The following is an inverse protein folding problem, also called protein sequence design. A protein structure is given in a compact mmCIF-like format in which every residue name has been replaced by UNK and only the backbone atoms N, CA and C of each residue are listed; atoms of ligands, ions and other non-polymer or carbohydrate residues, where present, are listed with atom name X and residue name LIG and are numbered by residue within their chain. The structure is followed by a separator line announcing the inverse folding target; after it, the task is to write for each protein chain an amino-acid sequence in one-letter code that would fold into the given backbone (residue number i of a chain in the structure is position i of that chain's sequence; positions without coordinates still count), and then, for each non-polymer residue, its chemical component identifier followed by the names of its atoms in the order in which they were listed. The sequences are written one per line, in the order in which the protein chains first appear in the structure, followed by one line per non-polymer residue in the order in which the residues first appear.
data_IF_048486993040
#
_entry.id   IF_048486993040
#
_cell.length_a   1.000
_cell.length_b   1.000
_cell.length_c   1.000
_cell.angle_alpha   90.00
_cell.angle_beta   90.00
_cell.angle_gamma   90.00
#
_symmetry.space_group_name_H-M   'P 1'
#
loop_
_entity.id
_entity.type
_entity.pdbx_description
1 polymer ?
#
# COMPACT_ATOMS: atom_id res chain seq x y z
N UNK A 1 35.72 -2.62 -25.29
CA UNK A 1 35.33 -1.60 -24.73
C UNK A 1 34.92 -0.11 -24.99
N UNK A 2 35.61 -0.03 -26.00
CA UNK A 2 35.22 1.32 -26.87
C UNK A 2 33.49 1.56 -27.49
N UNK A 3 33.10 0.27 -28.35
CA UNK A 3 31.66 -0.12 -28.65
C UNK A 3 30.79 0.23 -27.38
N UNK A 4 30.94 -0.34 -26.48
CA UNK A 4 29.82 -0.30 -25.78
C UNK A 4 30.32 1.49 -24.77
N UNK A 5 30.94 1.87 -24.27
CA UNK A 5 31.05 3.34 -24.05
C UNK A 5 30.64 4.21 -25.09
N UNK A 6 30.65 3.95 -26.45
CA UNK A 6 29.66 4.63 -27.58
C UNK A 6 28.31 4.44 -27.79
N UNK A 7 28.14 3.07 -27.65
CA UNK A 7 26.79 3.01 -27.72
C UNK A 7 25.52 2.79 -26.67
N UNK A 8 26.12 2.83 -25.11
CA UNK A 8 25.45 2.06 -23.83
C UNK A 8 24.08 3.17 -23.60
N UNK A 9 23.80 4.38 -24.16
CA UNK A 9 22.40 4.67 -24.60
C UNK A 9 21.48 3.90 -25.34
N UNK A 10 21.79 3.43 -26.42
CA UNK A 10 21.04 3.09 -27.39
C UNK A 10 20.87 1.59 -26.67
N UNK A 11 22.03 0.77 -26.15
CA UNK A 11 21.52 -0.17 -25.60
C UNK A 11 20.59 -0.55 -24.85
N UNK A 12 20.88 0.74 -23.53
CA UNK A 12 19.45 0.84 -22.93
C UNK A 12 18.38 0.99 -23.49
N UNK A 13 18.55 2.02 -23.80
CA UNK A 13 17.03 2.25 -25.04
C UNK A 13 16.13 1.19 -25.36
N UNK A 14 16.95 0.56 -26.14
CA UNK A 14 16.08 -0.65 -27.19
C UNK A 14 16.33 -1.64 -26.30
N UNK A 15 16.75 -2.05 -25.29
CA UNK A 15 17.13 -3.38 -23.82
C UNK A 15 15.30 -3.52 -23.80
N UNK A 16 14.22 -2.78 -23.92
CA UNK A 16 13.35 -2.34 -22.95
C UNK A 16 12.09 -3.52 -23.65
N UNK A 17 12.20 -4.64 -24.78
CA UNK A 17 11.40 -5.28 -25.04
C UNK A 17 12.11 -7.05 -24.04
N UNK A 18 13.53 -6.84 -24.14
CA UNK A 18 14.09 -7.88 -23.18
C UNK A 18 13.74 -8.21 -21.79
N UNK A 19 13.86 -6.45 -21.36
CA UNK A 19 13.52 -6.72 -19.86
C UNK A 19 12.04 -7.27 -19.66
N UNK A 20 10.65 -6.70 -20.67
CA UNK A 20 9.62 -7.12 -20.47
C UNK A 20 9.65 -8.46 -20.55
N UNK A 21 10.71 -9.29 -21.74
CA UNK A 21 9.96 -10.65 -21.95
C UNK A 21 11.36 -11.23 -20.27
N UNK A 22 11.63 -10.75 -19.78
CA UNK A 22 12.22 -11.79 -18.52
C UNK A 22 11.89 -11.52 -17.38
N UNK A 23 11.00 -10.16 -17.35
CA UNK A 23 9.88 -9.73 -16.14
C UNK A 23 8.90 -10.93 -16.67
N UNK A 24 8.00 -11.01 -18.24
CA UNK A 24 7.35 -12.22 -18.01
C UNK A 24 7.71 -13.40 -17.33
N UNK A 25 8.63 -14.02 -17.70
CA UNK A 25 9.58 -15.42 -17.71
C UNK A 25 9.68 -15.53 -16.17
N UNK A 26 9.80 -14.15 -15.15
CA UNK A 26 9.91 -14.60 -14.22
C UNK A 26 8.79 -14.37 -13.29
N UNK A 27 7.61 -14.36 -14.21
CA UNK A 27 6.29 -13.67 -13.12
C UNK A 27 5.62 -15.50 -13.54
N UNK A 28 6.05 -16.39 -14.82
CA UNK A 28 5.36 -17.15 -14.96
C UNK A 28 6.61 -18.38 -14.27
N UNK A 29 7.22 -17.94 -13.02
CA UNK A 29 7.34 -18.76 -12.23
C UNK A 29 7.57 -18.21 -10.65
N UNK A 30 6.46 -17.71 -10.18
CA UNK A 30 6.01 -17.45 -8.98
C UNK A 30 6.83 -17.62 -7.44
N UNK A 31 6.78 -18.80 -7.31
CA UNK A 31 7.40 -19.57 -6.50
C UNK A 31 8.62 -19.05 -6.57
N UNK A 32 9.29 -19.40 -7.68
CA UNK A 32 10.93 -18.79 -7.62
C UNK A 32 10.91 -17.68 -7.17
N UNK A 33 10.68 -16.70 -7.80
CA UNK A 33 10.49 -15.47 -7.81
C UNK A 33 10.59 -15.23 -5.98
N UNK A 34 9.82 -15.73 -5.51
CA UNK A 34 9.32 -15.47 -4.21
C UNK A 34 10.40 -15.57 -3.28
N UNK A 35 11.26 -16.98 -3.33
CA UNK A 35 12.24 -17.68 -2.98
C UNK A 35 13.37 -16.29 -2.95
N UNK A 36 13.99 -15.91 -4.08
CA UNK A 36 14.94 -15.83 -4.35
C UNK A 36 14.95 -14.37 -4.58
N UNK A 37 13.79 -13.77 -5.18
CA UNK A 37 14.07 -11.98 -4.99
C UNK A 37 13.46 -12.02 -4.60
N UNK A 38 11.98 -12.27 -3.57
CA UNK A 38 11.15 -11.15 -2.62
C UNK A 38 11.74 -11.67 -1.24
N UNK A 39 11.72 -13.11 -0.68
CA UNK A 39 12.91 -13.12 0.40
C UNK A 39 14.36 -13.29 -0.03
N UNK A 40 15.01 -13.07 -0.78
CA UNK A 40 16.30 -12.90 -0.76
C UNK A 40 16.53 -11.62 -0.83
N UNK A 41 16.91 -11.14 -2.53
CA UNK A 41 17.84 -10.00 -2.73
C UNK A 41 16.74 -9.01 -2.24
N UNK A 42 15.22 -8.49 -2.91
CA UNK A 42 14.10 -7.88 -1.91
C UNK A 42 14.95 -7.24 -0.98
N UNK A 43 14.43 -8.14 -0.23
CA UNK A 43 14.48 -8.37 1.62
C UNK A 43 15.70 -7.65 2.16
N UNK A 44 17.20 -8.45 1.44
CA UNK A 44 18.12 -7.27 1.73
C UNK A 44 18.31 -6.10 1.44
N UNK A 45 17.86 -5.58 -0.16
CA UNK A 45 18.06 -4.59 -0.53
C UNK A 45 17.19 -3.58 0.02
N UNK A 46 15.79 -3.53 0.74
CA UNK A 46 14.59 -2.69 1.02
C UNK A 46 15.65 -3.14 2.71
N UNK A 47 16.07 -3.77 3.32
CA UNK A 47 16.68 -3.25 4.51
C UNK A 47 17.13 -2.65 4.25
N UNK A 48 18.39 -2.35 3.68
CA UNK A 48 19.99 -1.60 3.24
C UNK A 48 18.97 -0.41 2.87
N UNK A 49 18.12 0.54 2.02
CA UNK A 49 17.22 1.27 1.83
C UNK A 49 17.03 1.71 3.22
N UNK A 50 16.84 0.95 3.88
CA UNK A 50 15.78 1.41 5.01
C UNK A 50 16.22 1.82 6.04
N UNK A 51 17.68 0.90 6.53
CA UNK A 51 18.74 2.13 6.77
C UNK A 51 19.58 2.97 6.61
N UNK A 52 19.54 3.08 5.36
CA UNK A 52 20.69 4.52 4.72
C UNK A 52 19.78 5.43 4.69
N UNK A 53 17.58 5.70 4.42
CA UNK A 53 17.03 6.70 4.48
C UNK A 53 16.55 6.61 5.15
N UNK A 54 15.80 5.80 6.90
CA UNK A 54 15.35 5.87 7.64
C UNK A 54 15.40 6.71 8.78
N UNK A 55 17.18 6.95 8.82
CA UNK A 55 17.19 7.83 9.75
C UNK A 55 17.02 9.46 9.70
N UNK A 56 16.60 9.66 8.53
CA UNK A 56 16.40 10.99 8.01
C UNK A 56 15.18 11.46 8.88
N UNK A 57 14.49 12.80 9.38
CA UNK A 57 13.74 13.07 9.91
C UNK A 57 12.16 13.41 8.86
N UNK A 58 13.12 13.45 7.57
CA UNK A 58 11.84 13.61 6.06
C UNK A 58 12.13 12.69 5.22
N UNK A 59 11.18 12.70 4.22
CA UNK A 59 10.97 11.97 3.42
C UNK A 59 11.96 12.19 2.08
N UNK A 60 13.08 11.90 2.29
CA UNK A 60 14.08 11.89 0.81
C UNK A 60 13.55 11.43 -0.52
N UNK A 61 13.08 10.20 -0.97
CA UNK A 61 12.28 9.73 -1.42
C UNK A 61 11.22 10.62 -2.55
N UNK A 62 10.52 11.77 -1.70
CA UNK A 62 9.87 12.74 -2.53
C UNK A 62 10.55 13.44 -2.93
N UNK A 63 11.60 14.11 -2.30
CA UNK A 63 12.77 14.80 -2.93
C UNK A 63 13.16 14.42 -4.13
N UNK A 64 13.67 13.13 -4.09
CA UNK A 64 14.22 12.91 -5.29
C UNK A 64 13.32 12.69 -6.21
N UNK A 65 11.96 12.18 -6.15
CA UNK A 65 10.74 12.23 -6.87
C UNK A 65 10.46 13.58 -7.52
N UNK A 66 10.72 14.71 -6.86
CA UNK A 66 9.88 15.87 -7.14
C UNK A 66 11.09 16.36 -8.01
N UNK A 67 12.67 16.03 -7.68
CA UNK A 67 13.49 16.51 -8.51
C UNK A 67 13.46 15.53 -9.79
N UNK A 68 13.23 14.77 -10.05
CA UNK A 68 12.80 13.94 -10.89
C UNK A 68 12.21 14.38 -12.16
N UNK A 69 10.85 14.60 -11.26
CA UNK A 69 9.33 15.64 -12.38
C UNK A 69 10.36 16.79 -12.70
N UNK A 70 10.70 17.77 -12.23
CA UNK A 70 10.93 18.98 -12.36
C UNK A 70 12.06 18.89 -13.68
N UNK A 71 13.43 17.80 -13.01
CA UNK A 71 14.11 17.72 -14.63
C UNK A 71 13.88 17.01 -15.48
N UNK A 72 12.96 16.54 -15.64
CA UNK A 72 12.59 15.73 -16.89
C UNK A 72 11.67 16.92 -17.73
N UNK A 73 10.90 17.74 -17.06
CA UNK A 73 10.14 19.05 -17.44
C UNK A 73 10.69 19.79 -17.68
N UNK A 74 11.90 20.25 -17.18
CA UNK A 74 13.07 20.92 -17.88
C UNK A 74 13.29 20.72 -19.13
N UNK A 75 13.75 19.44 -19.12
CA UNK A 75 14.36 18.86 -20.03
C UNK A 75 14.09 19.02 -21.51
N UNK A 76 12.61 18.55 -20.96
CA UNK A 76 11.41 18.63 -22.31
C UNK A 76 11.40 20.29 -23.18
N UNK A 77 11.30 21.12 -21.99
CA UNK A 77 10.88 22.51 -22.34
C UNK A 77 12.12 23.06 -22.71
N UNK A 78 13.46 22.72 -22.65
CA UNK A 78 14.73 23.15 -23.07
C UNK A 78 14.74 22.18 -24.53
N UNK A 79 14.31 21.40 -24.36
CA UNK A 79 14.46 20.49 -26.17
C UNK A 79 13.34 21.44 -26.91
N UNK A 80 12.10 21.73 -26.78
CA UNK A 80 11.19 22.38 -27.39
C UNK A 80 11.62 24.13 -27.99
N UNK A 81 12.55 24.76 -26.62
CA UNK A 81 13.25 26.10 -26.79
C UNK A 81 14.06 26.04 -27.88
N UNK A 82 14.79 25.05 -27.89
CA UNK A 82 16.14 24.58 -29.03
C UNK A 82 15.30 24.30 -30.31
N UNK A 83 14.49 23.35 -30.55
CA UNK A 83 13.32 23.73 -31.88
C UNK A 83 13.47 24.62 -32.32
N UNK A 84 12.74 25.63 -31.25
CA UNK A 84 11.99 27.15 -31.66
C UNK A 84 13.48 27.90 -32.48
N UNK A 85 14.38 28.31 -31.30
CA UNK A 85 15.22 29.03 -31.67
C UNK A 85 16.67 28.25 -32.60
N UNK A 86 17.24 27.05 -32.74
CA UNK A 86 17.68 26.58 -33.91
C UNK A 86 17.49 26.02 -35.03
N UNK A 87 16.10 26.40 -35.08
CA UNK A 87 15.25 25.82 -35.91
C UNK A 87 15.66 24.48 -36.55
N UNK A 88 15.59 23.49 -35.47
CA UNK A 88 15.70 22.07 -35.48
C UNK A 88 14.69 21.21 -36.64
N UNK A 89 15.37 20.68 -37.40
CA UNK A 89 13.94 20.07 -38.38
C UNK A 89 13.24 18.80 -37.41
N UNK A 90 12.09 18.82 -37.13
CA UNK A 90 11.30 17.66 -37.17
C UNK A 90 11.99 16.36 -36.81
N UNK A 91 12.46 15.97 -37.57
CA UNK A 91 12.99 14.33 -37.86
C UNK A 91 14.20 14.53 -36.12
N UNK A 92 14.63 15.71 -36.52
CA UNK A 92 15.97 15.42 -35.44
C UNK A 92 15.80 15.88 -34.04
N UNK A 93 14.50 16.89 -33.97
CA UNK A 93 13.96 16.92 -32.67
C UNK A 93 13.40 15.51 -32.11
N UNK A 94 12.45 14.99 -32.57
CA UNK A 94 11.77 13.73 -32.44
C UNK A 94 12.41 12.72 -32.13
N UNK A 95 13.22 12.43 -33.16
CA UNK A 95 15.39 11.22 -32.77
C UNK A 95 15.32 11.79 -31.92
N UNK A 96 16.01 12.94 -31.61
CA UNK A 96 16.41 13.08 -29.58
C UNK A 96 15.18 12.57 -28.44
N UNK A 97 14.21 13.35 -29.24
CA UNK A 97 13.55 12.76 -27.78
C UNK A 97 13.32 11.58 -27.76
N UNK A 98 12.92 11.04 -28.90
CA UNK A 98 12.25 9.35 -28.79
C UNK A 98 13.03 9.00 -28.18
N UNK A 99 14.96 8.69 -28.40
CA UNK A 99 16.10 7.80 -28.15
C UNK A 99 16.27 8.49 -26.27
N UNK A 100 15.87 9.53 -25.84
CA UNK A 100 16.15 9.80 -24.87
C UNK A 100 14.97 9.76 -23.60
N UNK A 101 13.70 9.83 -24.36
CA UNK A 101 12.06 8.99 -24.02
C UNK A 101 12.43 7.81 -23.87
N UNK A 102 12.50 6.88 -24.44
CA UNK A 102 12.89 5.42 -24.89
C UNK A 102 14.06 4.83 -23.68
N UNK A 103 15.26 5.60 -23.63
CA UNK A 103 16.24 5.49 -22.58
C UNK A 103 15.97 5.90 -21.61
N UNK A 104 15.14 6.80 -21.00
CA UNK A 104 14.86 7.12 -19.65
C UNK A 104 13.30 6.16 -19.44
N UNK A 105 12.29 5.91 -20.01
CA UNK A 105 11.73 4.80 -19.51
C UNK A 105 12.11 3.48 -19.73
N UNK A 106 12.96 2.52 -20.10
CA UNK A 106 13.68 1.85 -20.03
C UNK A 106 14.62 1.42 -19.12
N UNK A 107 15.41 2.75 -18.77
CA UNK A 107 16.04 2.31 -17.38
C UNK A 107 14.81 2.45 -16.05
N UNK A 108 13.97 3.06 -16.31
CA UNK A 108 12.92 3.50 -15.28
C UNK A 108 12.31 2.42 -15.10
N UNK A 109 12.04 1.72 -15.79
CA UNK A 109 11.21 0.22 -15.97
C UNK A 109 12.56 -1.04 -15.59
N UNK A 110 13.96 -1.05 -15.86
CA UNK A 110 14.54 -1.84 -15.18
C UNK A 110 15.27 -1.67 -13.92
N UNK A 111 15.22 -0.26 -13.37
CA UNK A 111 15.43 -0.11 -11.87
C UNK A 111 13.88 -0.68 -11.56
N UNK A 112 12.72 -0.35 -11.56
CA UNK A 112 11.36 -0.50 -10.99
C UNK A 112 11.04 -1.64 -10.52
N UNK A 113 11.43 -2.35 -11.93
CA UNK A 113 11.29 -4.33 -11.81
C UNK A 113 12.10 -4.51 -10.89
N UNK A 114 13.82 -4.44 -10.66
CA UNK A 114 14.37 -4.65 -9.92
C UNK A 114 14.14 -4.20 -8.45
N UNK A 115 14.11 -2.98 -8.33
CA UNK A 115 13.74 -2.59 -6.78
C UNK A 115 12.42 -2.98 -5.96
N UNK A 116 11.44 -3.15 -6.90
CA UNK A 116 9.90 -3.11 -6.33
C UNK A 116 9.05 -4.01 -7.36
N UNK A 117 8.96 -3.41 -8.48
CA UNK A 117 7.88 -4.31 -9.65
C UNK A 117 7.77 -5.52 -9.36
N UNK A 118 8.77 -6.49 -9.39
CA UNK A 118 8.99 -8.22 -9.26
C UNK A 118 8.10 -8.42 -8.10
N UNK A 119 7.74 -7.66 -6.78
CA UNK A 119 7.07 -8.24 -5.87
C UNK A 119 5.60 -8.28 -6.10
N UNK A 120 5.10 -7.78 -7.47
CA UNK A 120 3.89 -7.90 -7.59
C UNK A 120 3.50 -9.71 -8.31
N UNK A 121 4.79 -9.98 -8.59
CA UNK A 121 4.36 -11.18 -9.53
C UNK A 121 4.63 -12.34 -8.53
N UNK A 122 4.86 -12.34 -6.87
CA UNK A 122 4.76 -13.04 -6.05
C UNK A 122 3.44 -13.99 -6.08
N UNK A 123 3.38 -15.57 -5.57
CA UNK A 123 2.30 -16.14 -5.04
C UNK A 123 1.42 -15.27 -4.44
N UNK A 124 0.09 -15.48 -4.47
CA UNK A 124 -0.97 -14.72 -3.47
C UNK A 124 -0.95 -15.51 -2.02
N UNK A 125 -1.09 -14.60 -1.48
CA UNK A 125 -0.99 -14.45 0.30
C UNK A 125 -2.20 -15.73 -0.11
N UNK A 126 -3.00 -16.21 -0.09
CA UNK A 126 -3.89 -17.10 0.36
C UNK A 126 -3.22 -18.59 -0.12
N UNK A 127 -2.58 -18.66 -1.30
CA UNK A 127 -1.86 -19.72 -2.21
C UNK A 127 -0.46 -19.89 -0.67
N UNK A 128 -0.08 -19.17 -0.02
CA UNK A 128 1.23 -19.59 1.06
C UNK A 128 -0.02 -19.40 2.19
N UNK A 129 -0.89 -19.15 3.15
CA UNK A 129 -1.74 -19.41 4.39
C UNK A 129 -2.03 -20.45 3.68
N UNK A 130 -2.50 -21.23 3.02
CA UNK A 130 -3.16 -22.85 2.77
C UNK A 130 -5.04 -22.29 3.04
N UNK A 131 -4.57 -21.31 2.77
CA UNK A 131 -6.31 -20.63 2.95
C UNK A 131 -7.11 -21.21 2.11
N UNK A 132 -8.16 -22.23 2.26
CA UNK A 132 -9.00 -22.81 1.20
C UNK A 132 -9.82 -21.79 0.71
N UNK A 133 -9.85 -20.93 -0.57
CA UNK A 133 -10.90 -20.49 -0.86
C UNK A 133 -12.49 -20.76 -1.35
N UNK A 134 -13.46 -21.11 0.18
CA UNK A 134 -14.40 -21.38 -0.06
C UNK A 134 -15.19 -20.23 -0.36
N UNK A 135 -16.24 -20.99 -1.16
CA UNK A 135 -17.29 -19.83 -1.42
C UNK A 135 -17.66 -19.41 0.24
N UNK A 136 -17.90 -17.79 0.20
CA UNK A 136 -18.33 -17.34 1.54
C UNK A 136 -20.31 -17.60 1.65
N UNK A 137 -20.87 -17.97 2.34
CA UNK A 137 -22.00 -18.17 1.99
C UNK A 137 -22.73 -16.50 2.76
N UNK A 138 -23.78 -16.18 2.56
CA UNK A 138 -24.08 -14.85 2.84
C UNK A 138 -24.35 -14.86 4.17
N UNK A 139 -24.96 -15.89 5.12
CA UNK A 139 -25.12 -16.00 6.17
C UNK A 139 -23.52 -15.92 7.30
N UNK A 140 -22.54 -16.56 6.96
CA UNK A 140 -21.07 -16.70 7.26
C UNK A 140 -20.56 -14.88 7.23
N UNK A 141 -21.33 -14.11 6.15
CA UNK A 141 -20.52 -12.96 5.94
C UNK A 141 -21.32 -12.13 7.32
N UNK A 142 -22.76 -12.37 6.80
CA UNK A 142 -23.22 -11.12 8.18
C UNK A 142 -22.61 -11.98 9.60
N UNK A 143 -22.56 -12.99 9.99
CA UNK A 143 -21.59 -13.13 11.14
C UNK A 143 -20.70 -12.98 11.51
N UNK A 144 -19.32 -12.66 10.31
CA UNK A 144 -18.14 -12.32 10.64
C UNK A 144 -18.42 -10.43 10.23
N UNK A 145 -19.74 -9.83 9.75
CA UNK A 145 -20.03 -8.78 9.98
C UNK A 145 -20.21 -8.05 11.47
N UNK A 146 -21.22 -8.83 11.81
CA UNK A 146 -21.51 -8.97 13.35
C UNK A 146 -20.39 -8.41 14.31
N UNK A 147 -19.59 -9.75 13.91
CA UNK A 147 -18.28 -10.39 15.09
C UNK A 147 -17.39 -8.73 14.68
N UNK A 148 -17.23 -8.29 13.50
CA UNK A 148 -16.22 -7.19 13.14
C UNK A 148 -16.89 -5.75 13.99
N UNK A 149 -18.13 -5.55 13.65
CA UNK A 149 -19.02 -4.75 14.48
C UNK A 149 -18.49 -4.78 16.03
N UNK A 150 -19.01 -6.20 16.89
CA UNK A 150 -18.50 -6.09 17.99
C UNK A 150 -16.86 -5.54 18.40
N UNK A 151 -16.03 -6.10 17.52
CA UNK A 151 -14.79 -5.65 17.89
C UNK A 151 -14.15 -4.30 18.00
N UNK A 152 -15.09 -3.53 16.81
CA UNK A 152 -14.65 -2.04 16.22
C UNK A 152 -15.19 -1.47 17.56
N UNK A 153 -16.72 -1.56 18.14
CA UNK A 153 -17.26 -1.06 19.25
C UNK A 153 -16.42 -1.18 20.64
N UNK A 154 -15.68 -2.30 20.74
CA UNK A 154 -15.32 -2.46 21.81
C UNK A 154 -13.72 -1.80 22.22
N UNK A 155 -13.16 -2.07 20.57
CA UNK A 155 -11.85 -1.60 20.54
C UNK A 155 -12.12 0.35 20.73
N UNK A 156 -12.83 0.82 20.52
CA UNK A 156 -13.35 2.05 20.46
C UNK A 156 -13.35 2.54 21.86
N UNK A 157 -14.17 1.67 22.67
CA UNK A 157 -14.82 2.18 23.85
C UNK A 157 -13.55 1.50 25.19
N UNK A 158 -12.38 1.08 24.65
CA UNK A 158 -10.95 0.89 25.00
C UNK A 158 -10.43 1.80 25.18
N UNK A 159 -10.47 2.99 24.37
CA UNK A 159 -9.90 4.24 23.86
C UNK A 159 -10.30 5.67 24.49
N UNK A 160 -11.57 5.52 24.74
CA UNK A 160 -12.77 6.05 25.04
C UNK A 160 -14.47 6.04 25.26
N UNK A 161 -15.01 6.59 26.17
CA UNK A 161 -15.87 5.69 26.59
C UNK A 161 -17.13 7.47 25.96
N UNK A 162 -16.50 8.11 25.46
CA UNK A 162 -17.33 9.34 25.07
C UNK A 162 -17.74 8.87 23.62
N UNK A 163 -18.99 8.73 23.28
CA UNK A 163 -19.66 8.51 22.05
C UNK A 163 -20.21 9.59 21.25
N UNK A 164 -20.42 10.92 21.97
CA UNK A 164 -20.75 11.92 21.41
C UNK A 164 -20.10 12.77 20.52
N UNK A 165 -18.72 12.66 20.29
CA UNK A 165 -18.14 13.15 19.09
C UNK A 165 -17.31 11.99 18.36
N UNK A 166 -16.64 12.49 17.28
CA UNK A 166 -15.37 11.42 16.62
C UNK A 166 -14.56 11.52 17.60
N UNK A 167 -13.66 10.57 17.35
CA UNK A 167 -12.60 10.43 18.02
C UNK A 167 -11.49 11.19 17.39
N UNK A 168 -10.83 10.95 19.30
CA UNK A 168 -9.44 12.62 19.20
C UNK A 168 -8.22 11.02 19.91
N UNK A 169 -7.47 10.91 19.19
CA UNK A 169 -6.41 10.44 19.78
C UNK A 169 -5.78 11.33 20.14
N UNK A 170 -5.18 10.67 21.90
CA UNK A 170 -3.90 11.68 22.58
C UNK A 170 -2.63 11.25 21.73
N UNK A 171 -2.58 10.20 21.00
CA UNK A 171 -1.05 10.18 20.67
C UNK A 171 -0.45 10.89 19.14
N UNK A 172 0.55 11.43 19.64
CA UNK A 172 1.09 12.16 18.50
C UNK A 172 1.13 11.19 17.11
N UNK A 173 1.36 11.58 16.13
CA UNK A 173 1.95 11.17 14.91
C UNK A 173 3.34 10.93 14.95
N UNK A 174 4.06 11.23 15.45
CA UNK A 174 5.30 10.26 16.16
C UNK A 174 5.49 9.32 16.42
N UNK A 175 4.21 9.46 17.81
CA UNK A 175 4.05 8.25 18.56
C UNK A 175 3.32 6.82 17.61
N UNK A 176 2.50 7.55 17.06
CA UNK A 176 1.93 6.53 16.22
C UNK A 176 2.94 5.67 14.82
N UNK A 177 3.81 6.43 14.62
CA UNK A 177 4.56 5.83 13.33
C UNK A 177 5.94 5.23 14.01
N UNK A 178 6.22 5.52 15.48
CA UNK A 178 6.98 4.29 16.72
C UNK A 178 6.17 3.03 16.64
N UNK A 179 5.12 3.90 17.22
CA UNK A 179 4.17 2.38 17.84
C UNK A 179 3.99 1.11 16.61
N UNK A 180 3.73 1.54 15.54
CA UNK A 180 3.33 0.47 14.53
C UNK A 180 4.47 -0.95 14.53
N UNK A 181 5.55 -0.85 14.67
CA UNK A 181 6.59 -1.46 14.76
C UNK A 181 5.99 -2.36 16.06
N UNK A 182 5.73 -2.56 16.75
CA UNK A 182 5.35 -3.19 18.28
C UNK A 182 4.34 -4.14 17.29
N UNK A 183 3.49 -3.82 16.28
CA UNK A 183 2.51 -4.68 16.17
C UNK A 183 2.98 -5.84 14.84
N UNK A 184 3.98 -5.59 14.26
CA UNK A 184 4.87 -6.71 13.16
C UNK A 184 5.48 -7.12 14.17
N UNK A 185 6.08 -6.75 15.25
CA UNK A 185 7.02 -7.29 16.21
C UNK A 185 6.52 -8.66 16.94
N UNK A 186 5.40 -8.32 17.20
CA UNK A 186 4.36 -9.20 17.89
C UNK A 186 4.25 -10.37 16.75
N UNK A 187 3.64 -9.84 15.53
CA UNK A 187 2.74 -10.74 14.49
C UNK A 187 3.98 -11.41 13.72
N UNK A 188 5.43 -11.22 13.95
CA UNK A 188 6.62 -11.76 13.16
C UNK A 188 6.86 -13.18 14.64
N UNK A 189 6.75 -12.90 15.68
CA UNK A 189 6.57 -13.56 16.16
C UNK A 189 6.10 -15.41 15.70
N UNK A 190 4.99 -15.06 15.21
CA UNK A 190 4.31 -15.90 14.32
C UNK A 190 4.10 -16.25 12.79
N UNK A 191 4.75 -15.48 12.26
CA UNK A 191 5.00 -14.97 11.23
C UNK A 191 6.36 -14.27 10.72
N UNK A 192 7.68 -15.53 10.80
CA UNK A 192 9.11 -14.73 10.85
C UNK A 192 9.60 -13.87 9.17
N UNK A 193 8.60 -14.30 8.17
CA UNK A 193 8.63 -14.00 7.37
C UNK A 193 8.23 -12.29 6.95
N UNK A 194 7.70 -12.24 7.92
CA UNK A 194 6.95 -10.38 8.19
C UNK A 194 7.87 -9.85 9.23
N UNK A 195 9.22 -10.32 9.62
CA UNK A 195 10.00 -9.15 10.65
C UNK A 195 10.27 -8.44 9.88
N UNK A 196 9.80 -7.06 10.93
CA UNK A 196 10.73 -5.32 10.23
C UNK A 196 11.54 -5.11 11.15
N UNK A 197 12.66 -4.84 10.93
CA UNK A 197 13.82 -4.37 11.95
C UNK A 197 13.87 -2.94 11.79
N UNK A 198 14.28 -2.23 10.62
CA UNK A 198 14.23 -0.92 10.16
C UNK A 198 13.37 -0.19 10.16
N UNK A 199 13.07 1.19 10.83
CA UNK A 199 11.98 2.16 10.24
C UNK A 199 11.98 2.98 9.48
N UNK A 200 11.09 3.18 8.62
CA UNK A 200 11.58 4.18 7.61
C UNK A 200 10.35 4.74 6.99
N UNK A 201 9.25 4.94 7.82
CA UNK A 201 7.81 5.25 7.61
C UNK A 201 7.85 7.03 7.99
N UNK A 202 7.45 8.09 7.13
CA UNK A 202 7.48 9.44 7.62
C UNK A 202 6.08 9.91 6.94
N UNK A 203 6.02 11.16 7.65
CA UNK A 203 4.94 11.95 6.92
C UNK A 203 5.46 12.77 5.35
N UNK A 204 4.31 12.70 4.78
CA UNK A 204 4.03 13.37 3.44
C UNK A 204 4.64 15.21 4.32
N UNK A 205 5.24 15.57 2.76
CA UNK A 205 5.78 16.93 2.48
C UNK A 205 4.32 17.85 2.37
N UNK A 206 3.10 17.39 1.67
CA UNK A 206 2.40 18.18 0.52
C UNK A 206 1.14 17.17 1.48
N UNK A 207 0.50 16.67 2.44
CA UNK A 207 -0.25 16.03 2.86
C UNK A 207 -1.97 16.21 1.56
N UNK A 208 -2.11 17.47 1.87
CA UNK A 208 -3.47 17.99 0.64
C UNK A 208 -3.03 17.45 -0.82
N UNK A 209 -1.42 17.37 -1.64
CA UNK A 209 -1.99 17.17 -2.65
C UNK A 209 -1.80 15.65 -2.71
N UNK A 210 -1.70 14.45 -1.64
CA UNK A 210 -2.24 13.65 -1.58
C UNK A 210 -3.72 13.27 -1.85
N UNK A 211 -4.32 13.86 -0.35
CA UNK A 211 -5.64 13.91 -0.33
C UNK A 211 -6.53 13.97 -1.73
N UNK A 212 -5.87 15.19 -2.58
CA UNK A 212 -6.13 15.26 -3.68
C UNK A 212 -6.07 14.09 -4.95
N UNK A 213 -5.62 13.64 -4.76
CA UNK A 213 -5.33 12.59 -5.89
C UNK A 213 -6.08 11.09 -5.44
N UNK A 214 -6.48 11.19 -3.97
CA UNK A 214 -7.57 10.44 -2.84
C UNK A 214 -6.47 8.90 -2.30
N UNK A 215 -5.27 9.64 -2.29
CA UNK A 215 -4.20 8.62 -1.50
C UNK A 215 -3.85 8.65 -0.27
N UNK A 216 -3.69 7.98 0.79
CA UNK A 216 -3.29 7.62 2.36
C UNK A 216 -1.95 7.89 2.19
N UNK A 217 -1.13 6.72 1.44
CA UNK A 217 0.16 6.28 1.65
C UNK A 217 0.66 5.94 0.26
N UNK A 218 2.21 5.97 0.12
CA UNK A 218 2.81 5.86 -0.89
C UNK A 218 3.83 5.52 -0.02
N UNK A 219 4.76 4.47 -1.08
CA UNK A 219 5.64 3.85 -0.92
C UNK A 219 6.76 4.03 -2.02
N UNK A 220 7.63 4.53 -1.67
CA UNK A 220 8.72 4.57 -2.67
C UNK A 220 10.15 4.20 -2.70
N UNK A 221 10.15 3.37 -4.14
CA UNK A 221 11.03 2.03 -3.96
C UNK A 221 12.25 1.99 -3.67
N UNK A 222 12.92 3.70 -4.79
CA UNK A 222 14.15 3.60 -4.41
C UNK A 222 14.76 4.09 -3.68
N UNK A 223 13.96 4.50 -2.65
CA UNK A 223 14.44 4.86 -1.00
C UNK A 223 14.18 3.87 0.05
N UNK A 224 12.98 3.06 -0.48
CA UNK A 224 13.32 1.92 0.21
C UNK A 224 12.00 2.81 1.92
N UNK A 225 11.36 4.12 1.37
CA UNK A 225 10.38 5.07 2.20
C UNK A 225 9.07 4.90 2.15
N UNK A 226 8.81 4.48 2.98
CA UNK A 226 7.24 4.77 2.90
C UNK A 226 6.80 5.93 3.65
N UNK A 227 5.78 6.94 2.87
CA UNK A 227 5.75 7.78 3.07
C UNK A 227 4.11 7.99 3.30
N UNK A 228 3.26 8.43 4.88
CA UNK A 228 1.68 8.12 4.75
C UNK A 228 1.57 10.09 4.86
N UNK A 229 -0.42 10.49 4.72
CA UNK A 229 -0.53 11.19 4.69
C UNK A 229 -1.16 11.99 5.65
N UNK A 230 -0.36 12.04 6.75
CA UNK A 230 -0.79 12.10 8.13
C UNK A 230 -1.65 13.98 8.56
N UNK A 231 -2.43 14.14 7.51
CA UNK A 231 -3.81 15.56 7.74
C UNK A 231 -4.87 14.12 7.72
N UNK A 232 -5.10 12.98 7.46
CA UNK A 232 -6.08 12.48 7.96
C UNK A 232 -7.15 11.87 8.80
N UNK A 233 -7.93 11.59 9.30
CA UNK A 233 -8.51 11.57 10.67
C UNK A 233 -7.91 10.24 11.47
N UNK A 234 -7.68 10.67 12.77
CA UNK A 234 -6.31 10.22 13.45
C UNK A 234 -6.62 8.53 13.55
N UNK A 235 -8.15 7.68 13.63
CA UNK A 235 -8.44 6.95 13.69
C UNK A 235 -7.61 5.80 12.50
N UNK A 236 -7.63 6.22 11.01
CA UNK A 236 -7.51 5.63 10.10
C UNK A 236 -5.71 5.83 10.18
N UNK A 237 -4.83 6.59 11.05
CA UNK A 237 -3.81 6.25 10.13
C UNK A 237 -3.23 5.21 10.97
N UNK A 238 -3.48 4.46 12.16
CA UNK A 238 -2.53 3.22 12.91
C UNK A 238 -2.30 2.66 11.50
N UNK A 239 -3.38 1.74 11.55
CA UNK A 239 -3.82 0.94 10.10
C UNK A 239 -2.96 1.09 8.81
N UNK A 240 -3.32 2.63 8.14
CA UNK A 240 -2.19 3.43 7.71
C UNK A 240 -0.74 2.92 7.45
N UNK A 241 -0.21 3.59 8.09
CA UNK A 241 1.18 2.82 8.66
C UNK A 241 1.63 1.56 8.82
N UNK A 242 0.83 0.41 9.21
CA UNK A 242 1.13 -0.67 9.25
C UNK A 242 0.81 -0.83 7.71
N UNK A 243 -0.12 -0.28 6.79
CA UNK A 243 -0.34 -0.74 5.40
C UNK A 243 0.73 -0.42 4.35
N UNK A 244 1.42 1.12 5.08
CA UNK A 244 2.97 1.12 4.11
C UNK A 244 3.74 0.67 4.62
N UNK A 245 4.14 0.05 6.12
CA UNK A 245 5.34 -0.99 6.32
C UNK A 245 4.95 -2.37 5.63
N UNK A 246 3.97 -2.71 5.19
CA UNK A 246 3.42 -3.55 4.33
C UNK A 246 4.28 -3.85 3.01
N UNK A 247 4.44 -2.52 2.11
CA UNK A 247 5.10 -2.36 1.06
C UNK A 247 6.79 -2.46 1.44
N UNK A 248 6.81 -2.01 2.47
CA UNK A 248 8.53 -1.64 2.69
C UNK A 248 9.05 -3.37 2.69
N UNK A 249 7.87 -4.26 3.14
CA UNK A 249 8.82 -5.55 3.31
C UNK A 249 8.48 -6.87 2.07
N UNK A 250 7.99 -5.77 1.27
CA UNK A 250 7.60 -7.01 -0.18
C UNK A 250 6.30 -7.11 -0.53
N UNK A 251 5.10 -6.47 -0.03
CA UNK A 251 3.64 -6.78 -0.15
C UNK A 251 3.69 -6.02 -0.93
N UNK A 252 3.33 -6.12 -2.48
CA UNK A 252 2.99 -5.29 -3.63
C UNK A 252 1.38 -5.37 -3.53
N UNK A 253 0.40 -6.03 -3.52
CA UNK A 253 -0.80 -5.54 -3.63
C UNK A 253 -1.73 -5.36 -2.36
N UNK A 254 -2.05 -4.32 -2.86
CA UNK A 254 -2.81 -3.24 -1.77
C UNK A 254 -3.98 -3.77 -1.37
N UNK A 255 -4.34 -4.92 -1.32
CA UNK A 255 -5.54 -5.84 -0.91
C UNK A 255 -4.81 -6.46 0.16
N UNK A 256 -3.48 -7.32 -0.24
CA UNK A 256 -2.59 -7.76 0.94
C UNK A 256 -1.74 -7.10 2.17
N UNK A 257 -1.73 -5.82 1.47
CA UNK A 257 -1.29 -4.63 2.31
C UNK A 257 -2.47 -4.08 3.47
N UNK A 258 -3.43 -3.87 3.15
CA UNK A 258 -4.46 -3.89 3.78
C UNK A 258 -5.08 -5.22 4.90
N UNK A 259 -4.70 -6.44 3.90
CA UNK A 259 -4.57 -7.68 5.06
C UNK A 259 -3.77 -7.52 6.00
N UNK A 260 -2.31 -7.33 5.92
CA UNK A 260 -1.27 -7.42 6.52
C UNK A 260 -1.48 -6.38 7.75
N UNK A 261 -1.87 -4.82 7.29
CA UNK A 261 -2.01 -4.05 7.90
C UNK A 261 -3.61 -4.06 9.23
N UNK A 262 -4.25 -4.58 8.86
CA UNK A 262 -4.99 -5.63 9.74
C UNK A 262 -4.69 -6.48 10.95
N UNK A 263 -3.97 -7.91 10.01
CA UNK A 263 -3.36 -8.28 11.14
C UNK A 263 -2.63 -7.91 11.95
N UNK A 264 -1.17 -6.83 11.60
CA UNK A 264 -0.50 -6.52 12.50
C UNK A 264 -0.96 -5.66 13.71
N UNK A 265 -2.21 -4.91 12.97
CA UNK A 265 -3.18 -3.95 14.13
C UNK A 265 -3.41 -5.08 15.30
N UNK A 266 -4.12 -6.06 14.88
CA UNK A 266 -4.46 -7.26 16.15
C UNK A 266 -3.22 -7.92 16.66
N UNK A 267 -2.14 -7.90 16.68
CA UNK A 267 -1.67 -8.00 17.31
C UNK A 267 -0.84 -7.00 17.95
N UNK A 268 -1.63 -5.75 18.11
CA UNK A 268 -0.86 -4.71 18.69
C UNK A 268 -1.10 -4.89 19.77
N UNK A 269 -0.84 -4.01 20.63
CA UNK A 269 -1.18 -4.16 22.46
C UNK A 269 -1.93 -2.90 22.73
N UNK A 270 -2.22 -1.91 22.07
CA UNK A 270 -2.70 -0.51 21.96
C UNK A 270 -4.00 -0.92 21.65
N UNK A 271 -5.16 -0.59 22.29
CA UNK A 271 -6.54 -0.38 21.28
C UNK A 271 -6.69 0.47 20.35
N UNK A 272 -5.97 1.38 19.69
CA UNK A 272 -5.74 2.68 18.82
C UNK A 272 -5.77 1.64 17.67
N UNK A 273 -4.33 1.08 17.79
CA UNK A 273 -4.29 0.20 16.36
C UNK A 273 -5.15 -1.28 16.40
N UNK A 274 -6.04 -1.56 17.24
CA UNK A 274 -6.91 -2.46 16.82
C UNK A 274 -8.21 -1.70 16.32
N UNK A 275 -8.16 -0.69 16.75
CA UNK A 275 -9.62 -0.08 16.71
C UNK A 275 -9.09 0.54 14.42
N UNK A 276 -8.17 0.92 14.57
CA UNK A 276 -7.82 1.26 12.79
C UNK A 276 -7.86 -0.10 12.10
N UNK A 277 -7.31 -1.05 12.60
CA UNK A 277 -7.29 -2.29 11.59
C UNK A 277 -9.10 -2.58 11.62
N UNK A 278 -9.44 -2.84 13.04
CA UNK A 278 -10.92 -3.27 12.67
C UNK A 278 -11.60 -2.17 11.92
N UNK A 279 -11.96 -1.22 11.88
CA UNK A 279 -12.38 -0.13 10.74
C UNK A 279 -11.70 -0.60 9.54
N UNK A 280 -10.82 -0.58 9.22
CA UNK A 280 -10.62 -1.19 7.67
C UNK A 280 -11.39 -2.56 7.53
N UNK A 281 -10.60 -3.32 8.58
CA UNK A 281 -11.57 -4.92 8.04
C UNK A 281 -13.35 -4.63 7.94
N UNK A 282 -13.70 -4.26 8.72
CA UNK A 282 -15.22 -3.51 8.69
C UNK A 282 -15.62 -3.21 7.44
N UNK A 283 -14.56 -2.03 7.58
CA UNK A 283 -14.84 -1.38 5.73
C UNK A 283 -15.58 -2.36 4.57
N UNK A 284 -14.40 -3.16 4.38
CA UNK A 284 -14.24 -4.36 3.44
C UNK A 284 -15.53 -5.17 3.69
N UNK A 285 -15.87 -6.05 5.36
CA UNK A 285 -16.82 -6.81 4.89
C UNK A 285 -17.89 -6.17 4.90
N UNK A 286 -18.44 -5.37 5.17
CA UNK A 286 -19.91 -4.13 5.53
C UNK A 286 -20.29 -3.80 3.80
N UNK A 287 -18.91 -3.34 3.30
CA UNK A 287 -18.94 -3.04 1.78
C UNK A 287 -19.48 -4.35 0.56
N UNK A 288 -19.00 -5.94 0.78
CA UNK A 288 -18.85 -6.83 0.95
C UNK A 288 -21.12 -7.32 1.09
N UNK A 289 -21.11 -7.08 1.86
CA UNK A 289 -22.58 -7.49 2.71
C UNK A 289 -23.71 -6.24 1.79
N UNK A 290 -23.11 -5.35 1.60
CA UNK A 290 -24.50 -4.34 0.82
C UNK A 290 -24.37 -4.94 -0.46
N UNK A 291 -23.51 -5.76 -0.83
CA UNK A 291 -24.03 -5.92 -2.47
C UNK A 291 -24.70 -7.46 -2.27
N UNK A 292 -24.25 -8.16 -1.44
CA UNK A 292 -24.89 -9.66 -1.00
C UNK A 292 -26.01 -9.87 -0.56
N UNK A 293 -26.60 -8.83 0.89
CA UNK A 293 -27.53 -8.34 0.94
C UNK A 293 -27.46 -7.21 1.92
N UNK A 294 -28.60 -6.37 1.29
CA UNK A 294 -28.97 -5.08 1.77
C UNK A 294 -29.60 -5.30 2.39
N UNK A 295 -30.44 -6.12 3.04
CA UNK A 295 -31.00 -6.14 4.24
C UNK A 295 -30.48 -6.53 5.44
N UNK A 296 -29.79 -7.29 5.54
CA UNK A 296 -28.61 -7.66 6.38
C UNK A 296 -27.80 -6.54 6.70
N UNK A 297 -27.13 -6.08 5.40
CA UNK A 297 -26.32 -4.61 5.84
C UNK A 297 -27.31 -3.42 6.71
N UNK A 298 -28.53 -3.17 5.96
CA UNK A 298 -29.26 -2.08 6.58
C UNK A 298 -29.58 -2.46 8.20
N UNK A 299 -29.72 -3.63 8.62
CA UNK A 299 -29.61 -4.77 9.81
C UNK A 299 -28.69 -4.20 10.87
N UNK A 300 -27.47 -4.76 10.02
CA UNK A 300 -26.03 -4.70 10.86
C UNK A 300 -25.54 -3.26 11.49
N UNK A 301 -25.62 -1.87 10.49
CA UNK A 301 -25.40 -1.09 10.24
C UNK A 301 -26.06 -0.32 11.53
N UNK A 302 -27.07 -0.54 12.28
CA UNK A 302 -28.05 0.07 13.28
C UNK A 302 -27.24 -0.63 14.92
N UNK A 303 -25.94 -1.60 14.59
CA UNK A 303 -25.65 -1.75 15.56
C UNK A 303 -24.25 -1.09 15.76
N UNK A 304 -24.02 -0.08 14.67
CA UNK A 304 -22.61 0.60 14.84
C UNK A 304 -22.94 1.57 16.28
N UNK A 305 -22.11 1.74 17.07
CA UNK A 305 -22.05 2.62 18.48
C UNK A 305 -22.04 4.27 17.90
N UNK A 306 -22.93 4.85 18.70
CA UNK A 306 -22.89 6.45 18.26
C UNK A 306 -21.54 7.01 17.78
N UNK A 307 -20.61 6.66 18.80
CA UNK A 307 -19.11 7.15 18.40
C UNK A 307 -18.67 6.74 17.27
N UNK A 308 -18.48 5.50 17.04
CA UNK A 308 -18.46 4.90 15.46
C UNK A 308 -19.19 5.88 14.75
N UNK A 309 -20.47 5.77 14.73
CA UNK A 309 -20.84 6.88 13.22
C UNK A 309 -20.58 8.10 12.94
N UNK A 310 -20.16 8.75 14.11
CA UNK A 310 -19.27 10.02 14.28
C UNK A 310 -17.74 9.86 13.94
N UNK A 311 -17.22 8.93 14.01
CA UNK A 311 -16.28 8.72 13.28
C UNK A 311 -15.95 8.25 11.63
N UNK A 312 -17.10 7.43 11.69
CA UNK A 312 -17.26 7.66 10.13
C UNK A 312 -17.84 8.90 9.57
N UNK A 313 -18.44 9.90 9.96
CA UNK A 313 -19.01 11.41 9.45
C UNK A 313 -17.31 11.93 9.65
N UNK A 314 -16.53 11.89 10.37
CA UNK A 314 -15.43 12.97 10.15
C UNK A 314 -14.35 12.17 9.28
N UNK A 315 -14.16 11.09 9.09
CA UNK A 315 -13.56 10.89 7.62
C UNK A 315 -14.13 10.87 6.75
N UNK A 316 -15.53 11.21 6.36
CA UNK A 316 -16.05 10.89 5.28
C UNK A 316 -16.00 12.88 4.49
N UNK A 317 -16.26 13.49 5.85
CA UNK A 317 -15.99 15.41 6.09
C UNK A 317 -14.59 15.70 5.12
N UNK A 318 -13.81 14.96 6.08
CA UNK A 318 -12.01 14.89 5.73
C UNK A 318 -12.44 15.01 3.80
N UNK A 319 -12.64 13.82 3.58
CA UNK A 319 -12.15 13.38 1.92
C UNK A 319 -13.39 14.10 0.97
N UNK A 320 -14.19 14.41 1.75
CA UNK A 320 -15.01 15.61 0.98
C UNK A 320 -14.71 16.75 0.67
N UNK A 321 -13.88 17.26 1.48
CA UNK A 321 -13.05 18.36 0.81
C UNK A 321 -12.06 18.20 -0.36
N UNK A 322 -12.09 16.88 -0.58
CA UNK A 322 -10.39 17.11 -1.77
C UNK A 322 -11.31 16.31 -2.75
N UNK A 323 -12.49 16.23 -2.88
CA UNK A 323 -13.28 15.33 -4.36
C UNK A 323 -13.08 16.35 -5.35
N UNK A 324 -12.34 15.56 -6.19
CA UNK A 324 -11.71 16.69 -7.48
C UNK A 324 -12.31 16.26 -8.64
N UNK A 325 -12.37 16.61 -10.17
CA UNK A 325 -12.59 16.32 -11.15
C UNK A 325 -11.23 15.34 -11.66
N UNK A 326 -10.48 15.34 -11.24
CA UNK A 326 -8.73 14.69 -11.55
C UNK A 326 -9.07 12.95 -10.43
N UNK A 327 -9.46 13.19 -9.46
CA UNK A 327 -9.39 11.84 -9.06
C UNK A 327 -9.99 10.65 -10.03
N UNK A 328 -11.44 10.96 -10.75
CA UNK A 328 -11.32 9.70 -11.84
C UNK A 328 -10.01 9.36 -12.60
N UNK A 329 -9.00 10.76 -13.62
CA UNK A 329 -8.39 10.21 -13.94
C UNK A 329 -6.92 9.43 -13.48
N UNK A 330 -6.75 9.95 -12.37
CA UNK A 330 -5.44 9.30 -11.41
C UNK A 330 -5.95 8.04 -10.76
N UNK A 331 -7.07 7.62 -10.81
CA UNK A 331 -7.57 6.37 -10.96
C UNK A 331 -7.74 5.52 -11.98
N UNK A 332 -7.52 5.54 -13.03
CA UNK A 332 -7.74 5.05 -14.27
C UNK A 332 -6.27 4.90 -14.32
N UNK A 333 -4.94 5.73 -14.06
CA UNK A 333 -3.90 5.63 -14.40
C UNK A 333 -3.53 4.70 -13.82
N UNK A 334 -3.82 4.65 -11.96
CA UNK A 334 -3.66 3.70 -11.15
C UNK A 334 -4.04 2.24 -11.42
N UNK A 335 -5.78 2.04 -12.16
CA UNK A 335 -5.98 0.43 -12.08
C UNK A 335 -5.10 0.38 -13.72
N UNK A 336 -4.55 1.25 -14.42
CA UNK A 336 -4.08 0.43 -15.17
C UNK A 336 -2.75 -0.05 -15.05
N UNK A 337 -1.54 0.98 -14.27
CA UNK A 337 -0.53 0.77 -13.82
C UNK A 337 -0.73 -0.86 -12.86
N UNK A 338 -1.66 -1.34 -11.79
CA UNK A 338 -1.96 -2.37 -11.08
C UNK A 338 -2.46 -3.47 -11.79
N UNK A 339 -3.04 -3.04 -13.37
CA UNK A 339 -3.42 -4.45 -14.34
C UNK A 339 -2.03 -4.62 -15.00
N UNK A 340 -1.18 -3.73 -15.26
CA UNK A 340 -0.04 -3.87 -15.74
C UNK A 340 1.14 -4.87 -15.32
N UNK A 341 0.87 -5.15 -13.81
CA UNK A 341 1.19 -5.37 -12.83
C UNK A 341 0.76 -6.60 -12.60
N UNK A 342 -0.06 -7.24 -12.82
CA UNK A 342 -0.98 -8.36 -12.71
C UNK A 342 -1.55 -8.53 -11.96
N UNK A 343 -1.83 -7.19 -10.74
CA UNK A 343 -3.12 -6.95 -9.63
C UNK A 343 -4.20 -7.21 -10.35
N UNK A 344 -4.74 -7.79 -11.39
CA UNK A 344 -5.92 -7.83 -12.29
C UNK A 344 -7.00 -8.50 -11.11
N UNK A 345 -7.54 -7.24 -10.55
CA UNK A 345 -9.06 -7.85 -9.40
C UNK A 345 -10.08 -8.36 -10.40
N UNK A 346 -9.75 -9.87 -10.41
CA UNK A 346 -11.01 -10.92 -10.51
C UNK A 346 -12.31 -10.04 -9.68
N UNK A 347 -13.26 -9.85 -10.19
CA UNK A 347 -14.72 -9.65 -9.82
C UNK A 347 -15.65 -10.68 -9.09
N UNK A 348 -14.43 -11.69 -8.59
CA UNK A 348 -15.23 -12.35 -7.94
C UNK A 348 -16.65 -11.54 -6.69
N UNK A 349 -17.42 -12.55 -6.51
CA UNK A 349 -18.47 -11.75 -5.66
C UNK A 349 -18.16 -11.18 -4.76
N UNK A 350 -17.21 -11.58 -4.00
CA UNK A 350 -16.36 -10.78 -3.02
C UNK A 350 -15.04 -10.68 -2.99
N UNK A 351 -14.14 -9.14 -2.72
CA UNK A 351 -13.38 -8.92 -2.97
C UNK A 351 -11.96 -10.02 -2.20
N UNK A 352 -10.99 -9.85 -2.35
CA UNK A 352 -9.51 -10.38 -2.08
C UNK A 352 -9.59 -9.99 -0.77
N UNK A 353 -9.95 -9.01 0.00
CA UNK A 353 -10.03 -8.72 1.54
C UNK A 353 -10.73 -9.57 2.23
N UNK A 354 -11.61 -9.62 1.75
CA UNK A 354 -13.16 -10.18 2.42
C UNK A 354 -12.83 -11.17 2.48
N UNK A 355 -12.02 -11.78 1.46
CA UNK A 355 -12.50 -13.60 1.71
C UNK A 355 -10.80 -14.13 2.69
N UNK A 356 -9.94 -13.34 2.68
CA UNK A 356 -8.60 -13.13 3.81
C UNK A 356 -9.06 -13.60 5.19
N UNK A 357 -10.31 -11.75 5.19
CA UNK A 357 -10.57 -11.70 6.68
C UNK A 357 -11.49 -13.25 6.99
N UNK A 358 -12.77 -14.03 6.14
CA UNK A 358 -13.60 -14.87 6.27
C UNK A 358 -13.06 -15.95 6.82
N UNK A 359 -11.76 -16.40 6.03
CA UNK A 359 -10.46 -17.44 6.43
C UNK A 359 -9.58 -17.09 7.60
N UNK A 360 -9.81 -16.61 7.93
CA UNK A 360 -8.96 -15.96 9.37
C UNK A 360 -10.72 -16.07 10.53
N UNK A 361 -11.65 -15.67 10.27
CA UNK A 361 -13.01 -15.88 10.91
C UNK A 361 -12.86 -17.08 11.17
N UNK A 362 -12.80 -18.31 10.02
CA UNK A 362 -13.62 -19.98 9.93
C UNK A 362 -12.31 -20.14 11.37
N UNK A 363 -11.35 -20.08 11.26
CA UNK A 363 -10.33 -20.35 11.49
C UNK A 363 -10.03 -20.11 13.58
N UNK A 364 -10.74 -19.03 13.62
CA UNK A 364 -10.04 -18.45 15.15
C UNK A 364 -11.72 -17.85 15.24
N UNK A 365 -12.33 -17.16 14.70
CA UNK A 365 -13.36 -16.27 15.34
C UNK A 365 -12.95 -14.81 15.14
N UNK A 366 -11.67 -14.11 14.81
CA UNK A 366 -11.13 -13.02 14.36
C UNK A 366 -10.53 -12.80 15.94
N UNK A 367 -10.21 -13.99 16.81
CA UNK A 367 -9.20 -13.75 18.15
C UNK A 367 -7.28 -14.22 17.84
N UNK A 368 -7.42 -13.28 18.36
CA UNK A 368 -5.95 -13.32 18.33
C UNK A 368 -5.13 -13.06 19.73
N UNK A 369 -4.35 -14.21 20.11
CA UNK A 369 -3.95 -14.26 21.17
C UNK A 369 -2.67 -13.41 21.33
N UNK A 370 -1.97 -12.79 22.25
CA UNK A 370 -1.33 -11.80 21.86
C UNK A 370 -0.40 -12.72 23.45
N UNK A 371 0.58 -13.24 23.39
CA UNK A 371 1.19 -14.12 24.25
C UNK A 371 2.39 -12.96 24.98
N UNK A 372 1.74 -12.78 26.16
CA UNK A 372 2.28 -12.04 27.38
C UNK A 372 3.13 -12.79 27.72
N UNK A 373 4.27 -11.75 27.42
CA UNK A 373 5.32 -12.51 28.14
C UNK A 373 5.46 -12.54 29.74
N UNK A 374 5.10 -13.55 29.70
CA UNK A 374 6.00 -14.33 31.27
C UNK A 374 7.05 -13.10 31.84
N UNK A 375 7.64 -12.68 32.43
CA UNK A 375 8.55 -12.48 32.94
C UNK A 375 9.09 -13.52 33.42
N UNK A 376 9.98 -14.11 33.12
CA UNK A 376 10.89 -15.05 33.83
C UNK A 376 12.06 -14.64 34.41
#
# INVERSE_FOLDING_TARGET
MTFIKKYWKHIIAFSLPIQVLLVQWAAAHPQALERWYTYGFYRFLSKTLRLMFGFMPFAFGQIVFYLLVFGATYWFFKQVYRRIKKRLTWKQFFGKVALHGLFGVSLFYALFMLFWGLNYHRPNLLQTVKLELKKIQPQELEKMCDRLITLTNSSRNEITQDTSQALKIKMTHAEMLRGAVKGYENFAKKFPQYTYEYVSVKSVFVPQLMSWVGNGGIYFPFTGEANVNMDMVDFVLPATICHEMAHQIGVASETEANYIAYLTSQYHPSPVFRYSGNVLALRYAMSALRYTDSTAFKRLRKKFSPGFVHDLRADRAYWQKFRSPLEPISRVFYDLFLKANSQRHGVRSYGLMTHLIMAEFRKNGLKYEIKKRTNE
#
